data_IF_882018560274
#
_entry.id   IF_882018560274
#
_cell.length_a   1.000
_cell.length_b   1.000
_cell.length_c   1.000
_cell.angle_alpha   90.00
_cell.angle_beta   90.00
_cell.angle_gamma   90.00
#
_symmetry.space_group_name_H-M   'P 1'
#
loop_
_entity.id
_entity.type
_entity.pdbx_description
1 polymer ?
#
# COMPACT_ATOMS: atom_id res chain seq x y z
N UNK A 1 -9.32 5.51 1.10
CA UNK A 1 -9.89 6.90 1.12
C UNK A 1 -10.61 6.73 2.54
N UNK A 2 -10.65 8.15 2.80
CA UNK A 2 -11.50 8.49 4.02
C UNK A 2 -13.07 7.90 3.49
N UNK A 3 -13.82 7.54 4.95
CA UNK A 3 -15.44 7.66 4.68
C UNK A 3 -15.84 8.49 4.76
N UNK A 4 -16.81 9.11 3.58
CA UNK A 4 -17.40 10.76 3.03
C UNK A 4 -17.92 10.71 4.18
N UNK A 5 -18.63 10.25 5.10
CA UNK A 5 -19.58 10.26 6.39
C UNK A 5 -18.35 10.97 7.60
N UNK A 6 -17.39 10.65 7.52
CA UNK A 6 -16.20 12.05 8.02
C UNK A 6 -16.32 13.07 7.53
N UNK A 7 -16.51 13.64 6.09
CA UNK A 7 -16.28 14.81 5.59
C UNK A 7 -17.28 15.50 5.82
N UNK A 8 -18.74 14.66 6.03
CA UNK A 8 -20.41 15.57 5.92
C UNK A 8 -20.14 15.65 7.42
N UNK A 9 -20.32 15.03 8.53
CA UNK A 9 -20.26 15.29 9.82
C UNK A 9 -19.58 15.40 10.81
N UNK A 10 -18.11 15.15 10.99
CA UNK A 10 -17.21 15.39 11.78
C UNK A 10 -15.96 16.06 10.69
N UNK A 11 -16.45 17.44 10.31
CA UNK A 11 -15.52 17.96 9.21
C UNK A 11 -14.42 18.54 10.07
N UNK A 12 -14.56 19.46 10.94
CA UNK A 12 -13.64 19.76 11.48
C UNK A 12 -12.93 18.85 12.52
N UNK A 13 -13.35 18.44 13.07
CA UNK A 13 -12.56 16.89 13.89
C UNK A 13 -11.94 15.86 13.23
N UNK A 14 -12.08 15.49 12.11
CA UNK A 14 -11.76 15.44 10.94
C UNK A 14 -10.14 16.42 10.41
N UNK A 15 -10.10 17.32 9.97
CA UNK A 15 -9.36 18.42 9.64
C UNK A 15 -8.42 18.59 11.04
N UNK A 16 -8.75 18.52 12.47
CA UNK A 16 -7.97 18.38 13.52
C UNK A 16 -7.03 17.53 13.28
N UNK A 17 -7.35 16.22 13.21
CA UNK A 17 -7.08 14.71 13.38
C UNK A 17 -6.01 14.91 12.09
N UNK A 18 -6.49 15.42 10.92
CA UNK A 18 -5.51 15.44 10.01
C UNK A 18 -4.48 16.83 9.78
N UNK A 19 -4.43 17.32 10.92
CA UNK A 19 -3.07 18.66 11.09
C UNK A 19 -2.11 18.07 11.55
N UNK A 20 -2.62 17.16 12.65
CA UNK A 20 -1.27 15.97 12.92
C UNK A 20 -0.39 15.85 12.41
N UNK A 21 -0.97 15.24 10.67
CA UNK A 21 0.20 14.73 10.17
C UNK A 21 0.75 15.83 9.07
N UNK A 22 0.37 17.49 9.56
CA UNK A 22 1.11 18.27 9.01
C UNK A 22 -0.16 18.58 7.79
N UNK A 23 -1.10 17.46 7.41
CA UNK A 23 -1.88 17.99 6.26
C UNK A 23 -3.12 18.86 6.48
N UNK A 24 -3.28 19.96 5.78
CA UNK A 24 -4.47 21.25 6.16
C UNK A 24 -5.26 20.50 4.66
N UNK A 25 -6.52 20.09 5.77
CA UNK A 25 -7.50 19.94 4.88
C UNK A 25 -8.59 21.56 4.50
N UNK A 26 -8.67 21.28 3.02
CA UNK A 26 -9.51 22.66 2.56
C UNK A 26 -11.20 22.32 3.06
N UNK A 27 -11.33 22.95 4.33
CA UNK A 27 -12.45 22.58 5.10
C UNK A 27 -13.76 23.29 4.48
N UNK A 28 -13.69 24.50 4.00
CA UNK A 28 -14.48 25.58 3.12
C UNK A 28 -14.66 25.25 1.50
N UNK A 29 -13.69 24.58 0.74
CA UNK A 29 -14.15 23.72 -0.39
C UNK A 29 -14.85 22.49 -0.14
N UNK A 30 -14.47 21.73 1.17
CA UNK A 30 -16.10 20.90 1.49
C UNK A 30 -17.16 21.15 1.81
N UNK A 31 -17.15 21.90 2.26
CA UNK A 31 -18.38 22.37 3.06
C UNK A 31 -19.84 23.48 1.70
N UNK A 32 -18.91 24.02 1.10
CA UNK A 32 -19.32 24.46 -0.13
C UNK A 32 -19.88 23.39 -1.36
N UNK A 33 -19.16 22.07 -1.42
CA UNK A 33 -19.38 21.46 -2.34
C UNK A 33 -20.42 20.14 -1.39
N UNK A 34 -20.33 20.21 -0.32
CA UNK A 34 -21.72 19.20 0.28
C UNK A 34 -22.81 20.20 0.06
N UNK A 35 -22.90 21.49 0.30
CA UNK A 35 -23.87 22.53 0.27
C UNK A 35 -24.98 22.35 -1.07
N UNK A 36 -23.90 21.92 -2.08
CA UNK A 36 -24.36 22.27 -3.54
C UNK A 36 -24.78 20.69 -3.85
N UNK A 37 -24.00 19.75 -3.44
CA UNK A 37 -24.63 18.40 -3.30
C UNK A 37 -25.96 18.43 -2.61
N UNK A 38 -25.98 18.51 -1.91
CA UNK A 38 -27.56 18.21 -0.78
C UNK A 38 -28.29 19.39 -2.11
N UNK A 39 -28.31 20.28 -2.13
CA UNK A 39 -29.07 20.76 -2.63
C UNK A 39 -29.80 20.75 -3.69
N UNK A 40 -28.72 20.36 -4.66
CA UNK A 40 -28.93 19.25 -6.15
C UNK A 40 -29.82 18.20 -6.01
N UNK A 41 -28.94 17.18 -4.58
CA UNK A 41 -29.93 16.13 -4.33
C UNK A 41 -31.45 16.57 -4.35
N UNK A 42 -31.90 17.24 -3.06
CA UNK A 42 -33.04 17.17 -2.82
C UNK A 42 -33.86 17.60 -4.02
N UNK A 43 -33.05 18.42 -5.03
CA UNK A 43 -33.89 18.94 -5.84
C UNK A 43 -34.54 17.79 -7.23
N UNK A 44 -33.62 17.17 -7.23
CA UNK A 44 -33.56 15.41 -7.36
C UNK A 44 -34.66 15.04 -7.41
N UNK A 45 -34.79 14.66 -6.03
CA UNK A 45 -35.36 14.40 -5.42
C UNK A 45 -36.65 14.29 -5.52
N UNK A 46 -36.97 16.16 -5.42
CA UNK A 46 -38.26 16.69 -5.76
C UNK A 46 -39.21 16.34 -7.37
N UNK A 47 -37.99 16.65 -8.10
CA UNK A 47 -38.18 15.98 -9.60
C UNK A 47 -39.01 14.56 -9.98
N UNK A 48 -37.96 14.14 -9.07
CA UNK A 48 -38.47 12.22 -9.37
C UNK A 48 -39.50 12.17 -9.25
N UNK A 49 -40.07 12.47 -7.36
CA UNK A 49 -41.21 12.31 -6.94
C UNK A 49 -42.58 12.92 -7.85
N UNK A 50 -42.04 14.22 -8.04
CA UNK A 50 -43.12 14.72 -8.92
C UNK A 50 -43.62 13.93 -10.34
N UNK A 51 -42.55 13.60 -11.21
CA UNK A 51 -42.37 13.03 -12.52
C UNK A 51 -43.37 11.33 -12.35
N UNK A 52 -43.01 10.85 -10.99
CA UNK A 52 -43.45 9.94 -10.64
C UNK A 52 -44.84 9.68 -10.17
N UNK A 53 -45.36 11.41 -9.39
CA UNK A 53 -46.76 11.07 -9.37
C UNK A 53 -47.87 11.61 -10.69
N UNK A 54 -47.29 12.16 -11.37
CA UNK A 54 -47.90 12.64 -12.90
C UNK A 54 -47.67 11.74 -13.62
N UNK A 55 -46.87 10.62 -13.64
CA UNK A 55 -47.10 9.42 -14.27
C UNK A 55 -48.04 8.35 -13.86
N UNK A 56 -48.49 8.35 -12.77
CA UNK A 56 -49.44 8.12 -11.52
C UNK A 56 -50.95 8.39 -12.70
N UNK A 57 -50.68 9.60 -12.23
CA UNK A 57 -52.12 10.45 -12.84
C UNK A 57 -52.31 9.97 -14.34
N UNK A 58 -51.26 10.08 -15.17
CA UNK A 58 -51.42 9.56 -16.20
C UNK A 58 -52.43 8.50 -16.77
N UNK A 59 -51.59 7.46 -15.82
CA UNK A 59 -52.26 5.78 -15.48
C UNK A 59 -53.56 5.78 -15.17
N UNK A 60 -53.65 6.72 -14.57
CA UNK A 60 -55.09 6.64 -13.55
C UNK A 60 -56.43 7.45 -14.75
N UNK A 61 -55.57 8.26 -15.80
CA UNK A 61 -56.63 9.13 -16.74
C UNK A 61 -56.98 7.62 -17.89
N UNK A 62 -55.84 7.46 -18.32
CA UNK A 62 -55.90 6.39 -19.44
C UNK A 62 -56.73 5.49 -18.88
N UNK A 63 -56.62 5.10 -17.71
CA UNK A 63 -57.74 3.23 -17.06
C UNK A 63 -58.91 4.09 -17.13
N UNK A 64 -59.52 5.63 -17.03
CA UNK A 64 -60.84 6.11 -16.94
C UNK A 64 -61.33 6.25 -18.34
N UNK A 65 -60.48 6.36 -19.83
CA UNK A 65 -61.05 6.67 -20.94
C UNK A 65 -60.32 8.04 -21.17
N UNK A 66 -60.00 8.64 -20.69
CA UNK A 66 -59.99 10.32 -20.22
C UNK A 66 -58.79 10.89 -21.07
N UNK A 67 -59.10 10.40 -22.39
CA UNK A 67 -57.35 10.51 -23.42
C UNK A 67 -57.04 12.34 -23.41
N UNK A 68 -57.98 13.10 -23.77
CA UNK A 68 -57.44 14.28 -23.48
C UNK A 68 -56.73 14.49 -22.58
N UNK A 69 -57.25 14.70 -21.64
CA UNK A 69 -56.86 15.20 -20.12
C UNK A 69 -54.89 14.07 -20.07
N UNK A 70 -55.17 12.87 -20.41
CA UNK A 70 -54.07 12.38 -20.23
C UNK A 70 -52.75 12.91 -20.95
N UNK A 71 -53.37 13.67 -22.29
CA UNK A 71 -52.31 14.12 -23.39
C UNK A 71 -52.19 15.43 -22.73
N UNK A 72 -53.06 16.50 -22.19
CA UNK A 72 -52.81 17.57 -21.29
C UNK A 72 -51.72 17.65 -20.61
N UNK A 73 -51.83 16.49 -19.14
CA UNK A 73 -50.50 15.93 -18.41
C UNK A 73 -49.70 15.75 -19.06
N UNK A 74 -48.98 14.95 -19.88
CA UNK A 74 -48.14 14.70 -20.98
C UNK A 74 -47.39 15.43 -21.28
N UNK A 75 -47.89 16.98 -21.82
CA UNK A 75 -47.06 18.06 -22.34
C UNK A 75 -46.41 18.88 -21.03
N UNK A 76 -47.18 18.60 -19.72
CA UNK A 76 -45.91 19.23 -18.65
C UNK A 76 -45.50 18.10 -18.57
N UNK A 77 -44.96 17.04 -18.99
CA UNK A 77 -43.97 16.23 -18.40
C UNK A 77 -42.69 16.45 -19.19
N UNK A 78 -42.57 16.79 -20.45
CA UNK A 78 -41.56 16.97 -21.55
C UNK A 78 -40.28 17.73 -20.93
N UNK A 79 -40.83 18.78 -20.28
CA UNK A 79 -39.91 19.76 -19.29
C UNK A 79 -38.98 18.91 -18.48
N UNK A 80 -40.11 18.51 -17.27
CA UNK A 80 -39.53 17.97 -16.07
C UNK A 80 -38.52 16.82 -16.40
N UNK A 81 -38.90 15.96 -17.55
CA UNK A 81 -37.90 15.17 -17.80
C UNK A 81 -35.96 15.31 -18.01
N UNK A 82 -35.95 16.65 -18.69
CA UNK A 82 -35.06 16.89 -19.40
C UNK A 82 -34.64 18.00 -18.04
N UNK A 83 -35.16 18.54 -17.15
CA UNK A 83 -34.74 19.30 -16.08
C UNK A 83 -34.07 18.07 -15.07
N UNK A 84 -35.01 17.07 -15.26
CA UNK A 84 -34.49 15.97 -14.42
C UNK A 84 -32.99 15.64 -14.48
N UNK A 85 -32.75 15.30 -15.65
CA UNK A 85 -31.35 14.60 -16.36
C UNK A 85 -30.52 15.61 -16.46
N UNK A 86 -30.89 17.18 -16.83
CA UNK A 86 -29.79 18.02 -16.61
C UNK A 86 -29.64 18.35 -14.46
N UNK A 87 -30.46 18.00 -14.07
CA UNK A 87 -30.33 18.10 -12.51
C UNK A 87 -29.18 16.76 -12.09
N UNK A 88 -29.26 15.62 -12.43
CA UNK A 88 -28.69 14.64 -12.40
C UNK A 88 -27.51 14.33 -12.62
N UNK A 89 -26.88 15.26 -13.71
CA UNK A 89 -25.22 15.26 -14.71
C UNK A 89 -24.68 16.43 -13.73
N UNK A 90 -25.81 17.71 -12.92
CA UNK A 90 -25.11 18.33 -12.33
C UNK A 90 -24.63 17.86 -10.78
N UNK A 91 -25.32 16.82 -10.30
CA UNK A 91 -25.36 15.86 -9.26
C UNK A 91 -24.16 15.16 -9.34
N UNK A 92 -23.76 14.83 -10.29
CA UNK A 92 -22.40 13.70 -10.63
C UNK A 92 -21.37 14.39 -10.97
N UNK A 93 -21.40 15.81 -11.32
CA UNK A 93 -20.51 16.31 -11.16
C UNK A 93 -19.61 16.77 -9.62
N UNK A 94 -20.77 17.14 -9.58
CA UNK A 94 -20.43 18.10 -7.86
C UNK A 94 -19.74 16.20 -6.71
N UNK A 95 -20.48 15.32 -7.14
CA UNK A 95 -19.82 13.76 -6.37
C UNK A 95 -18.59 13.63 -7.21
N UNK A 96 -18.28 13.83 -8.16
CA UNK A 96 -17.22 13.69 -8.98
C UNK A 96 -16.26 14.48 -8.51
N UNK A 97 -16.21 15.85 -7.96
CA UNK A 97 -15.25 17.00 -7.62
C UNK A 97 -15.21 16.05 -5.99
N UNK A 98 -16.05 16.20 -5.24
CA UNK A 98 -15.82 15.37 -3.69
C UNK A 98 -15.38 13.93 -3.28
N UNK A 99 -15.17 13.80 -4.76
CA UNK A 99 -14.34 12.28 -4.61
C UNK A 99 -13.43 12.71 -4.77
N UNK A 100 -13.09 13.64 -6.25
CA UNK A 100 -11.25 13.64 -6.58
C UNK A 100 -10.75 14.29 -4.97
N UNK A 101 -11.10 15.00 -4.57
CA UNK A 101 -10.87 16.01 -3.27
C UNK A 101 -10.67 14.98 -2.29
N UNK A 102 -11.40 13.90 -1.85
CA UNK A 102 -11.38 12.52 -1.16
C UNK A 102 -10.35 11.82 -1.42
N UNK A 103 -10.10 11.69 -2.64
CA UNK A 103 -8.89 10.44 -3.14
C UNK A 103 -7.54 11.39 -2.53
N UNK A 104 -7.35 12.76 -2.78
CA UNK A 104 -5.81 13.31 -2.23
C UNK A 104 -5.99 13.39 -0.75
N UNK A 105 -6.85 13.08 0.34
CA UNK A 105 -6.77 13.37 1.82
C UNK A 105 -6.34 11.91 1.88
N UNK A 106 -5.06 12.27 2.84
CA UNK A 106 -4.23 10.90 3.60
C UNK A 106 -5.26 10.44 4.64
N UNK A 107 -5.02 8.79 5.04
CA UNK A 107 -5.26 8.48 6.61
C UNK A 107 -5.31 9.24 7.95
N UNK A 108 -6.39 9.07 8.65
CA UNK A 108 -6.50 9.62 9.80
C UNK A 108 -5.87 8.66 10.88
N UNK A 109 -4.67 9.46 11.16
CA UNK A 109 -3.77 8.68 12.27
C UNK A 109 -4.34 8.25 13.57
N UNK A 110 -4.07 7.02 14.37
CA UNK A 110 -4.56 6.53 15.17
C UNK A 110 -4.01 7.49 16.65
N UNK A 111 -4.76 7.46 17.32
CA UNK A 111 -4.86 8.42 19.03
C UNK A 111 -3.57 8.52 19.17
N UNK A 112 -2.99 6.99 19.52
CA UNK A 112 -1.45 6.73 20.23
C UNK A 112 -0.29 7.09 19.30
N UNK A 113 -0.63 7.03 18.24
CA UNK A 113 0.48 7.73 16.79
C UNK A 113 1.17 9.11 17.66
N UNK A 114 2.38 9.05 17.88
CA UNK A 114 2.86 10.06 18.37
C UNK A 114 3.20 11.28 17.02
N UNK A 115 3.08 12.34 17.39
CA UNK A 115 3.30 13.68 16.80
C UNK A 115 4.09 13.78 16.26
N UNK A 116 4.91 14.63 15.46
CA UNK A 116 5.84 14.46 14.73
C UNK A 116 5.94 15.23 13.24
N UNK A 117 7.16 15.60 12.85
CA UNK A 117 7.36 16.05 11.26
C UNK A 117 7.85 15.16 10.72
N UNK A 118 9.10 14.19 10.54
CA UNK A 118 9.59 13.90 9.88
C UNK A 118 10.49 12.65 10.67
N UNK A 119 10.97 11.33 9.81
CA UNK A 119 12.31 10.46 10.52
C UNK A 119 12.38 10.90 12.11
N UNK A 120 12.91 12.08 12.41
CA UNK A 120 13.72 12.21 13.21
C UNK A 120 12.97 12.43 14.89
N UNK A 121 11.61 12.42 14.93
CA UNK A 121 10.63 12.36 15.59
C UNK A 121 10.03 10.91 15.65
N UNK A 122 10.66 10.00 15.27
CA UNK A 122 10.07 8.68 15.54
C UNK A 122 10.51 8.15 16.78
N UNK A 123 9.36 7.50 17.76
CA UNK A 123 9.68 6.71 18.75
C UNK A 123 10.07 5.50 18.93
N UNK A 124 11.16 5.39 19.50
CA UNK A 124 11.77 3.99 19.27
C UNK A 124 10.99 3.02 20.57
N UNK A 125 10.60 1.98 20.19
CA UNK A 125 9.58 0.92 21.20
C UNK A 125 10.63 -0.12 21.65
N UNK A 126 11.54 -0.70 20.99
CA UNK A 126 12.31 -1.71 21.61
C UNK A 126 13.44 -2.37 20.86
N UNK A 127 14.16 -2.78 21.15
CA UNK A 127 15.77 -2.80 20.54
C UNK A 127 16.00 -4.42 20.87
N UNK A 128 16.46 -5.13 20.40
CA UNK A 128 17.09 -6.65 19.95
C UNK A 128 18.51 -6.79 19.44
N UNK A 129 19.29 -7.53 19.58
CA UNK A 129 20.70 -7.68 19.98
C UNK A 129 21.56 -6.29 20.19
N UNK A 130 22.73 -6.62 20.47
CA UNK A 130 23.48 -5.85 20.44
C UNK A 130 25.01 -5.66 19.14
N UNK A 131 24.67 -4.38 19.11
CA UNK A 131 26.13 -4.18 17.84
C UNK A 131 27.34 -4.49 18.01
N UNK A 132 27.75 -5.26 17.77
CA UNK A 132 29.21 -6.31 17.54
C UNK A 132 30.46 -4.71 17.47
N UNK A 133 31.27 -5.18 18.24
CA UNK A 133 32.38 -4.16 18.17
C UNK A 133 33.48 -5.09 17.03
N UNK A 134 34.34 -4.40 16.61
CA UNK A 134 34.99 -5.17 15.50
C UNK A 134 36.56 -4.50 15.72
N UNK A 135 38.03 -5.14 16.31
CA UNK A 135 39.30 -4.85 16.14
C UNK A 135 39.95 -5.01 14.68
N UNK A 136 39.54 -4.66 13.67
CA UNK A 136 39.67 -4.35 12.47
C UNK A 136 39.22 -3.36 11.32
N UNK A 137 39.66 -2.84 10.50
CA UNK A 137 38.90 -1.79 9.54
C UNK A 137 37.82 -2.14 9.07
N UNK A 138 36.44 -1.95 9.22
CA UNK A 138 35.43 -2.32 8.69
C UNK A 138 34.99 -1.98 6.82
N UNK A 139 34.51 -2.73 6.26
CA UNK A 139 33.94 -2.21 5.01
C UNK A 139 32.84 -2.59 4.74
N UNK A 140 32.43 -1.28 3.91
CA UNK A 140 31.21 -1.37 3.50
C UNK A 140 30.35 -2.67 2.28
N UNK A 141 29.37 -3.30 2.60
CA UNK A 141 28.97 -4.13 1.93
C UNK A 141 29.19 -3.82 -0.26
N UNK A 142 29.75 -2.61 -0.38
CA UNK A 142 29.83 -2.49 -1.86
C UNK A 142 31.50 -3.48 -1.95
N UNK A 143 32.40 -2.49 -1.18
CA UNK A 143 33.90 -2.92 -0.95
C UNK A 143 34.19 -4.45 -0.82
N UNK A 144 32.84 -4.70 -0.10
CA UNK A 144 33.02 -6.88 0.54
C UNK A 144 32.73 -7.08 -1.01
N UNK A 145 31.86 -6.60 -1.60
CA UNK A 145 30.98 -7.51 -2.70
C UNK A 145 31.96 -7.25 -3.98
N UNK A 146 32.89 -6.29 -3.77
CA UNK A 146 33.65 -5.95 -5.05
C UNK A 146 35.05 -6.88 -4.85
N UNK A 147 35.17 -6.90 -3.43
CA UNK A 147 36.71 -7.99 -3.32
C UNK A 147 36.04 -9.55 -3.75
N UNK A 148 34.83 -9.89 -2.76
CA UNK A 148 34.62 -11.12 -3.74
C UNK A 148 34.25 -11.30 -4.86
N UNK A 149 34.21 -10.30 -5.91
CA UNK A 149 33.98 -10.53 -7.60
C UNK A 149 32.34 -10.60 -7.76
N UNK A 150 31.52 -10.14 -6.48
CA UNK A 150 29.92 -11.02 -6.18
C UNK A 150 28.80 -9.41 -6.40
N UNK A 151 29.49 -8.63 -6.79
CA UNK A 151 28.49 -7.62 -6.82
C UNK A 151 28.93 -6.64 -7.72
N UNK A 152 28.28 -6.08 -8.85
CA UNK A 152 28.70 -5.75 -10.20
C UNK A 152 28.56 -4.68 -10.37
N UNK A 153 28.03 -3.66 -10.01
CA UNK A 153 27.39 -2.40 -10.88
C UNK A 153 28.16 -1.45 -11.60
N UNK A 154 29.48 -2.02 -12.56
CA UNK A 154 29.34 -1.76 -13.63
C UNK A 154 28.72 -2.31 -14.74
N UNK A 155 28.39 -3.63 -14.98
CA UNK A 155 28.06 -4.19 -15.32
C UNK A 155 26.49 -3.57 -15.41
N UNK A 156 25.40 -3.16 -14.49
CA UNK A 156 24.40 -2.85 -14.33
C UNK A 156 24.41 -1.88 -14.92
N UNK A 157 25.57 -0.57 -14.39
CA UNK A 157 25.13 0.90 -15.38
C UNK A 157 25.35 0.26 -16.97
N UNK A 158 25.89 -0.19 -17.38
CA UNK A 158 26.09 -0.86 -18.84
C UNK A 158 24.58 -1.37 -19.52
N UNK A 159 23.82 -2.29 -18.61
CA UNK A 159 23.03 -2.84 -18.75
C UNK A 159 21.60 -1.67 -18.94
N UNK A 160 21.71 -1.22 -17.98
CA UNK A 160 20.62 -0.30 -17.74
C UNK A 160 20.33 1.18 -17.19
N UNK A 161 21.34 1.28 -16.24
CA UNK A 161 21.95 2.44 -15.45
C UNK A 161 22.20 2.34 -13.94
N UNK A 162 22.41 3.78 -13.37
CA UNK A 162 22.29 3.67 -12.19
C UNK A 162 21.58 3.36 -11.15
N UNK A 163 21.94 2.64 -10.15
CA UNK A 163 20.71 2.18 -9.16
C UNK A 163 19.97 0.85 -9.26
N UNK A 164 20.85 -0.09 -10.56
CA UNK A 164 20.56 -1.71 -10.27
C UNK A 164 22.06 -1.99 -9.84
N UNK A 165 21.71 -3.77 -9.85
CA UNK A 165 22.91 -4.77 -9.96
C UNK A 165 23.06 -5.97 -10.56
N UNK A 166 23.87 -6.06 -10.68
CA UNK A 166 24.65 -7.22 -11.28
C UNK A 166 25.09 -8.39 -9.79
N UNK A 167 24.64 -9.05 -9.53
CA UNK A 167 24.97 -10.19 -8.57
C UNK A 167 25.27 -11.37 -9.27
N UNK A 168 26.86 -11.75 -8.88
CA UNK A 168 27.30 -13.29 -9.33
C UNK A 168 27.98 -14.12 -8.22
N UNK A 169 28.07 -15.24 -8.85
CA UNK A 169 28.41 -16.83 -7.43
C UNK A 169 27.55 -16.76 -6.90
N UNK A 170 28.25 -16.69 -5.42
CA UNK A 170 27.94 -16.91 -4.13
C UNK A 170 26.94 -16.00 -3.67
N UNK A 171 27.32 -14.66 -3.84
CA UNK A 171 26.53 -13.13 -3.43
C UNK A 171 24.74 -13.54 -4.47
N UNK A 172 25.09 -13.99 -5.63
CA UNK A 172 23.58 -14.37 -6.18
C UNK A 172 23.04 -15.39 -5.48
N UNK A 173 23.60 -15.99 -4.83
CA UNK A 173 22.94 -17.66 -3.98
C UNK A 173 22.56 -16.84 -2.75
N UNK A 174 23.42 -16.54 -2.06
CA UNK A 174 22.74 -15.34 -0.61
C UNK A 174 21.78 -14.61 -0.93
N UNK A 175 21.70 -14.01 -2.12
CA UNK A 175 20.27 -12.70 -2.64
C UNK A 175 19.10 -13.76 -2.44
N UNK A 176 18.83 -15.19 -3.17
CA UNK A 176 18.19 -16.80 -3.12
C UNK A 176 18.16 -17.32 -1.99
N UNK A 177 18.95 -17.16 -1.48
CA UNK A 177 18.69 -18.01 0.07
C UNK A 177 17.97 -17.20 1.26
N UNK A 178 18.44 -15.52 1.50
CA UNK A 178 17.57 -14.95 1.92
C UNK A 178 15.73 -14.93 1.77
N UNK A 179 15.89 -14.65 0.22
CA UNK A 179 14.16 -14.80 -0.40
C UNK A 179 13.69 -16.33 0.29
N UNK A 180 14.60 -17.25 -0.08
CA UNK A 180 14.01 -18.01 0.07
C UNK A 180 13.38 -18.78 1.51
N UNK A 181 14.42 -18.55 2.15
CA UNK A 181 14.17 -18.48 3.95
C UNK A 181 13.57 -17.73 4.53
N UNK A 182 12.90 -16.45 4.05
CA UNK A 182 12.08 -15.80 4.37
C UNK A 182 10.69 -16.22 4.09
N UNK A 183 10.46 -17.01 2.82
CA UNK A 183 9.38 -17.48 2.34
C UNK A 183 9.17 -18.66 3.31
N UNK A 184 9.85 -19.64 3.49
CA UNK A 184 9.72 -20.63 4.13
C UNK A 184 9.06 -20.31 5.39
N UNK A 185 9.84 -19.30 6.51
CA UNK A 185 9.62 -19.40 7.48
C UNK A 185 8.10 -18.36 7.70
N UNK A 186 7.69 -17.97 6.55
CA UNK A 186 6.07 -16.81 6.67
C UNK A 186 5.35 -17.90 6.75
N UNK A 187 5.50 -19.27 5.69
CA UNK A 187 4.36 -20.12 5.41
C UNK A 187 4.50 -21.10 6.45
N UNK A 188 5.65 -22.14 6.25
CA UNK A 188 5.73 -23.09 7.51
C UNK A 188 5.34 -22.65 9.15
N UNK A 189 5.88 -21.54 9.53
CA UNK A 189 5.92 -20.90 10.63
C UNK A 189 4.69 -20.27 11.70
N UNK A 190 4.39 -19.26 10.28
CA UNK A 190 3.74 -17.63 10.93
C UNK A 190 2.12 -17.79 9.68
N UNK A 191 2.10 -19.45 9.20
CA UNK A 191 1.01 -19.51 8.69
C UNK A 191 0.35 -18.61 7.64
N UNK A 192 1.20 -17.75 6.37
CA UNK A 192 1.28 -17.53 5.58
C UNK A 192 0.55 -18.00 4.67
N UNK A 193 -0.06 -17.93 3.55
CA UNK A 193 -0.03 -18.95 2.36
C UNK A 193 0.78 -17.63 1.06
N UNK A 194 1.77 -18.75 0.44
CA UNK A 194 2.83 -18.01 -0.32
C UNK A 194 1.65 -17.86 -1.88
N UNK A 195 1.67 -16.58 -2.25
CA UNK A 195 1.10 -16.12 -3.69
C UNK A 195 2.42 -15.58 -4.87
N UNK A 196 1.85 -16.37 -5.52
CA UNK A 196 2.55 -16.29 -7.09
C UNK A 196 1.71 -15.07 -7.75
N UNK A 197 2.35 -13.67 -8.13
CA UNK A 197 1.50 -12.98 -8.41
C UNK A 197 1.96 -12.03 -9.62
N UNK A 198 1.36 -12.08 -10.56
CA UNK A 198 1.83 -10.43 -11.93
C UNK A 198 2.71 -9.70 -11.31
N UNK A 199 3.86 -9.15 -12.14
CA UNK A 199 4.62 -7.90 -11.68
C UNK A 199 4.57 -6.78 -12.23
N UNK A 200 3.41 -6.75 -13.50
CA UNK A 200 2.77 -5.54 -14.30
C UNK A 200 1.15 -5.76 -14.02
N UNK A 201 0.42 -4.76 -13.19
CA UNK A 201 -0.68 -4.35 -13.11
C UNK A 201 -1.41 -3.21 -13.40
N UNK A 202 -2.44 -3.23 -13.49
CA UNK A 202 -3.78 -1.95 -14.00
C UNK A 202 -3.59 -0.68 -13.01
N UNK A 203 -3.98 -0.01 -13.47
CA UNK A 203 -4.44 1.31 -12.69
C UNK A 203 -5.40 0.77 -11.93
N UNK A 204 -6.36 0.64 -11.83
CA UNK A 204 -7.44 -0.14 -10.74
C UNK A 204 -6.44 -0.98 -9.63
N UNK A 205 -5.61 -1.83 -9.92
CA UNK A 205 -4.63 -2.09 -8.18
C UNK A 205 -3.89 -1.08 -7.49
N UNK A 206 -3.33 -0.40 -8.58
CA UNK A 206 -2.55 0.94 -8.16
C UNK A 206 -3.76 2.01 -7.21
N UNK A 207 -4.66 2.09 -8.04
CA UNK A 207 -6.03 3.23 -6.97
C UNK A 207 -6.32 2.30 -5.93
N UNK A 208 -6.78 0.33 -5.75
CA UNK A 208 -7.24 -0.24 -5.01
C UNK A 208 -6.01 0.36 -3.39
N UNK A 209 -4.71 0.45 -3.70
CA UNK A 209 -3.93 -0.19 -2.77
C UNK A 209 -3.32 1.64 -2.70
N UNK A 210 -3.69 2.70 -3.35
CA UNK A 210 -3.12 4.06 -2.85
C UNK A 210 -2.38 4.64 -3.39
N UNK A 211 -1.24 3.84 -4.28
CA UNK A 211 -0.68 4.75 -5.03
C UNK A 211 -0.86 5.45 -6.20
N UNK A 212 -1.77 5.19 -6.80
CA UNK A 212 -2.66 5.97 -7.34
C UNK A 212 -3.88 6.97 -6.76
N UNK A 213 -4.11 8.24 -7.24
CA UNK A 213 -3.28 8.86 -8.28
C UNK A 213 -2.12 10.00 -7.50
N UNK A 214 -1.75 9.66 -7.05
CA UNK A 214 -0.98 10.80 -5.72
C UNK A 214 0.66 10.06 -6.62
N UNK A 215 0.96 9.27 -6.52
CA UNK A 215 2.31 8.81 -6.70
C UNK A 215 2.72 7.99 -7.84
N UNK A 216 1.61 8.56 -8.63
CA UNK A 216 2.03 8.04 -10.06
C UNK A 216 3.44 8.81 -10.82
N UNK A 217 4.15 9.13 -10.67
CA UNK A 217 5.51 10.03 -10.98
C UNK A 217 6.91 9.27 -10.54
N UNK A 218 6.48 7.89 -9.06
CA UNK A 218 7.21 6.85 -8.66
C UNK A 218 6.75 5.53 -8.96
N UNK A 219 5.93 5.52 -10.40
CA UNK A 219 6.01 4.44 -10.58
C UNK A 219 6.62 4.01 -12.38
N UNK A 220 7.09 2.93 -12.33
CA UNK A 220 7.39 2.39 -13.85
C UNK A 220 6.45 1.76 -14.48
N UNK A 221 6.08 2.85 -16.21
CA UNK A 221 4.56 2.55 -16.59
C UNK A 221 5.57 1.98 -18.26
N UNK A 222 4.39 1.11 -18.62
CA UNK A 222 4.64 0.67 -19.48
C UNK A 222 4.28 1.20 -20.85
N UNK A 223 4.59 1.77 -22.14
CA UNK A 223 3.60 1.35 -22.97
C UNK A 223 2.56 0.61 -23.35
N UNK A 224 1.53 1.36 -23.94
CA UNK A 224 0.40 0.56 -24.21
C UNK A 224 0.53 -0.60 -24.93
N UNK A 225 -0.05 -2.10 -24.18
CA UNK A 225 0.31 -2.93 -24.71
C UNK A 225 -0.41 -3.57 -26.15
N UNK A 226 -1.31 -3.01 -26.47
CA UNK A 226 -1.70 -3.28 -27.89
C UNK A 226 -2.66 -2.68 -28.81
N UNK A 227 -2.38 -2.28 -30.14
CA UNK A 227 -3.37 -1.48 -30.85
C UNK A 227 -5.38 -1.52 -30.17
N UNK A 228 -5.66 -0.75 -30.40
CA UNK A 228 -7.35 -0.74 -30.13
C UNK A 228 -8.20 -2.51 -30.35
N UNK A 229 -8.33 -2.82 -29.11
CA UNK A 229 -9.12 -4.54 -29.98
C UNK A 229 -10.74 -4.03 -28.99
N UNK A 230 -11.86 -4.15 -30.01
CA UNK A 230 -12.85 -3.97 -29.65
C UNK A 230 -13.12 -2.70 -29.25
N UNK A 231 -12.51 -0.98 -30.37
CA UNK A 231 -12.41 -0.08 -29.84
C UNK A 231 -12.61 0.47 -28.46
N UNK A 232 -11.85 -0.69 -27.12
CA UNK A 232 -11.46 -0.03 -25.66
C UNK A 232 -9.85 0.78 -26.49
N UNK A 233 -9.86 1.60 -25.63
CA UNK A 233 -8.41 1.95 -25.24
C UNK A 233 -7.22 1.48 -24.79
N UNK A 234 -6.08 1.28 -25.42
CA UNK A 234 -5.12 0.31 -25.10
C UNK A 234 -4.08 0.26 -23.43
N UNK A 235 -4.49 -1.29 -22.75
CA UNK A 235 -4.07 -0.68 -21.51
C UNK A 235 -2.75 -0.22 -21.15
N UNK A 236 -2.77 0.44 -20.30
CA UNK A 236 -1.49 0.73 -19.76
C UNK A 236 -1.16 0.15 -18.55
N UNK A 237 0.05 -0.57 -18.64
CA UNK A 237 0.18 -1.22 -17.41
C UNK A 237 1.72 -0.88 -16.40
N UNK A 238 1.70 -0.98 -15.09
CA UNK A 238 2.76 -0.26 -14.71
C UNK A 238 3.19 -1.89 -13.53
N UNK A 239 5.06 -1.21 -13.58
CA UNK A 239 5.61 -2.61 -12.61
C UNK A 239 5.43 -2.57 -11.53
N UNK A 240 5.15 -3.42 -9.90
CA UNK A 240 4.37 -2.99 -9.43
C UNK A 240 5.63 -2.17 -8.00
N UNK A 241 5.74 -1.42 -7.29
CA UNK A 241 6.47 -1.12 -6.09
C UNK A 241 6.37 -1.79 -5.04
N UNK A 242 5.39 -2.75 -5.23
CA UNK A 242 5.63 -3.95 -3.88
C UNK A 242 4.63 -5.29 -4.25
N UNK A 243 4.70 -5.96 -3.78
CA UNK A 243 3.95 -7.07 -4.00
C UNK A 243 2.63 -6.95 -3.20
N UNK A 244 2.45 -6.10 -2.01
CA UNK A 244 1.09 -5.44 -1.53
C UNK A 244 0.23 -4.97 -3.03
N UNK A 245 0.46 -4.40 -3.73
CA UNK A 245 -0.32 -3.94 -4.56
C UNK A 245 -1.19 -4.80 -5.32
N UNK A 246 -0.86 -6.34 -5.87
CA UNK A 246 -1.42 -7.34 -6.53
C UNK A 246 -1.62 -8.41 -5.38
N UNK A 247 -1.25 -8.73 -4.65
CA UNK A 247 -1.63 -9.32 -3.27
C UNK A 247 -2.88 -9.23 -2.61
N UNK A 248 -2.67 -7.55 -2.38
CA UNK A 248 -4.07 -6.75 -1.35
C UNK A 248 -5.47 -6.83 -2.39
N UNK A 249 -5.18 -6.60 -3.73
CA UNK A 249 -6.38 -6.62 -4.85
C UNK A 249 -6.95 -7.78 -5.04
N UNK A 250 -6.31 -9.09 -4.24
CA UNK A 250 -6.92 -10.30 -4.32
C UNK A 250 -8.28 -10.55 -3.83
N UNK A 251 -8.70 -9.53 -3.06
CA UNK A 251 -9.83 -9.52 -1.94
C UNK A 251 -10.67 -8.08 -2.91
N UNK A 252 -10.25 -7.06 -4.21
CA UNK A 252 -10.92 -6.41 -4.45
C UNK A 252 -12.62 -6.87 -5.37
N UNK A 253 -13.21 -5.79 -4.73
CA UNK A 253 -14.81 -6.19 -5.26
C UNK A 253 -15.27 -7.73 -4.74
N UNK A 254 -14.75 -7.96 -3.64
CA UNK A 254 -15.38 -9.42 -2.63
C UNK A 254 -15.76 -9.12 -1.42
N UNK A 255 -17.05 -9.98 -1.45
CA UNK A 255 -17.52 -9.90 0.12
C UNK A 255 -17.21 -11.55 0.64
N UNK A 256 -15.87 -11.47 1.58
CA UNK A 256 -15.39 -12.84 1.98
C UNK A 256 -16.11 -13.45 2.99
N UNK A 257 -16.50 -14.30 3.59
CA UNK A 257 -17.10 -15.12 4.99
C UNK A 257 -16.55 -14.66 6.33
N UNK A 258 -17.37 -14.15 7.20
CA UNK A 258 -16.44 -13.84 8.67
C UNK A 258 -15.47 -14.89 8.78
N UNK A 259 -15.63 -16.27 8.72
CA UNK A 259 -14.94 -17.57 8.72
C UNK A 259 -13.65 -17.75 8.07
N UNK A 260 -13.56 -17.10 7.11
CA UNK A 260 -12.15 -17.07 6.25
C UNK A 260 -11.33 -16.14 6.55
N UNK A 261 -11.54 -15.12 7.73
CA UNK A 261 -10.72 -14.10 8.12
C UNK A 261 -9.84 -14.41 9.43
N UNK A 262 -8.66 -14.52 9.55
CA UNK A 262 -8.02 -13.35 8.74
C UNK A 262 -7.13 -14.16 7.46
N UNK A 263 -7.19 -13.69 6.62
CA UNK A 263 -6.63 -13.68 5.66
C UNK A 263 -4.97 -13.62 5.11
N UNK A 264 -4.31 -14.80 5.29
CA UNK A 264 -2.85 -14.09 5.77
C UNK A 264 -1.82 -14.84 4.17
N UNK A 265 -1.50 -13.66 3.51
CA UNK A 265 -0.38 -13.82 2.19
C UNK A 265 0.38 -13.32 2.58
N UNK A 266 1.62 -14.11 2.11
CA UNK A 266 3.13 -13.52 1.43
C UNK A 266 3.51 -13.85 0.32
N UNK A 267 4.02 -13.01 -0.68
CA UNK A 267 5.35 -13.17 -1.64
C UNK A 267 6.18 -12.09 -1.73
N UNK A 268 7.15 -13.27 -2.73
CA UNK A 268 8.38 -12.75 -3.05
C UNK A 268 8.46 -12.56 -4.76
N UNK A 269 8.51 -11.07 -4.84
CA UNK A 269 8.80 -10.46 -5.89
C UNK A 269 9.76 -9.38 -6.04
N UNK A 270 10.08 -9.05 -7.40
CA UNK A 270 10.75 -7.79 -7.62
C UNK A 270 9.92 -6.27 -7.11
N UNK A 271 10.62 -5.53 -6.92
CA UNK A 271 9.89 -4.19 -7.00
C UNK A 271 10.23 -3.05 -7.41
N UNK A 272 9.83 -2.39 -7.85
CA UNK A 272 9.92 -1.42 -8.92
C UNK A 272 9.42 0.27 -8.30
N UNK A 273 10.59 1.26 -8.51
CA UNK A 273 10.72 2.53 -7.36
C UNK A 273 11.48 3.47 -8.87
N UNK A 274 10.62 4.47 -9.30
CA UNK A 274 11.47 5.67 -9.83
C UNK A 274 12.34 6.25 -9.50
N UNK A 275 11.91 6.20 -7.61
CA UNK A 275 13.07 7.38 -6.65
C UNK A 275 12.58 8.80 -7.00
N UNK A 276 11.79 9.23 -7.40
CA UNK A 276 11.79 10.07 -8.07
C UNK A 276 12.10 11.69 -7.20
N UNK A 277 11.72 11.16 -5.59
CA UNK A 277 11.96 12.22 -4.52
C UNK A 277 13.40 12.42 -3.58
N UNK A 278 14.37 11.00 -4.43
CA UNK A 278 15.49 10.97 -3.71
C UNK A 278 16.83 10.96 -4.52
N UNK A 279 16.77 12.15 -4.89
CA UNK A 279 17.68 13.25 -5.55
C UNK A 279 19.32 13.15 -4.79
N UNK A 280 20.23 12.10 -4.81
CA UNK A 280 21.61 12.50 -3.71
C UNK A 280 21.93 11.82 -2.90
N UNK A 281 20.31 10.94 -2.59
CA UNK A 281 20.44 9.85 -1.19
C UNK A 281 21.02 8.44 -1.36
N UNK A 282 21.47 8.17 -0.45
CA UNK A 282 21.98 7.01 -0.58
C UNK A 282 22.36 6.26 -2.47
N UNK A 283 23.84 7.19 -2.65
CA UNK A 283 23.62 6.94 -4.47
C UNK A 283 24.40 5.48 -4.62
N UNK A 284 25.26 5.05 -3.32
CA UNK A 284 26.23 3.85 -3.73
C UNK A 284 25.74 2.79 -2.67
N UNK A 285 25.86 1.55 -3.60
CA UNK A 285 25.42 0.24 -3.09
C UNK A 285 23.74 -0.16 -3.05
N UNK A 286 23.03 -1.22 -2.02
CA UNK A 286 21.90 -1.73 -2.45
C UNK A 286 21.13 -0.92 -1.19
N UNK A 287 21.44 0.18 -0.84
CA UNK A 287 20.08 0.88 0.40
C UNK A 287 19.08 1.08 -0.67
N UNK A 288 18.70 1.91 -1.36
CA UNK A 288 18.37 2.38 -2.68
C UNK A 288 18.65 2.07 -4.17
N UNK A 289 17.31 0.98 -4.53
CA UNK A 289 17.51 0.99 -5.75
C UNK A 289 16.27 1.36 -6.24
N UNK A 290 16.86 1.09 -7.88
CA UNK A 290 15.29 1.04 -8.75
C UNK A 290 14.38 -0.51 -9.13
N UNK A 291 15.32 -0.97 -8.70
CA UNK A 291 14.87 -2.57 -8.48
C UNK A 291 15.47 -3.34 -7.00
N UNK A 292 14.50 -4.00 -6.59
CA UNK A 292 15.31 -4.34 -5.63
C UNK A 292 14.11 -5.55 -5.46
N UNK A 293 14.56 -6.80 -4.55
CA UNK A 293 13.57 -7.67 -4.40
C UNK A 293 12.83 -7.68 -2.74
N UNK A 294 11.83 -8.19 -2.26
CA UNK A 294 11.09 -7.82 -0.85
C UNK A 294 9.57 -9.23 -0.64
N UNK A 295 10.04 -9.90 0.49
CA UNK A 295 9.16 -10.68 0.27
C UNK A 295 8.04 -9.62 1.66
N UNK A 296 7.06 -9.77 0.51
CA UNK A 296 5.82 -8.57 1.00
C UNK A 296 4.53 -10.13 1.95
N UNK A 297 4.20 -9.05 3.37
CA UNK A 297 3.24 -9.90 3.99
C UNK A 297 1.85 -8.74 4.18
N UNK A 298 0.76 -9.80 3.85
CA UNK A 298 -1.12 -9.13 3.76
C UNK A 298 -1.52 -10.04 4.20
N UNK A 299 -1.99 -9.00 5.65
CA UNK A 299 -2.99 -9.84 6.22
C UNK A 299 -4.34 -8.54 6.35
N UNK A 300 -5.23 -9.60 5.69
CA UNK A 300 -7.10 -9.32 5.69
C UNK A 300 -7.64 -9.35 6.78
N UNK A 301 -7.86 -8.34 7.84
CA UNK A 301 -8.71 -9.02 9.08
C UNK A 301 -10.06 -8.15 9.18
N UNK A 302 -10.48 -8.79 9.98
CA UNK A 302 -12.26 -7.81 11.04
C UNK A 302 -11.79 -6.39 11.35
N UNK A 303 -12.58 -5.61 11.57
CA UNK A 303 -11.61 -4.18 12.25
C UNK A 303 -11.48 -4.50 13.49
N UNK A 304 -11.86 -5.38 14.31
CA UNK A 304 -11.56 -5.32 15.56
C UNK A 304 -10.27 -6.10 15.71
N UNK A 305 -10.08 -7.04 15.02
CA UNK A 305 -8.78 -7.80 15.44
C UNK A 305 -7.79 -6.83 14.55
N UNK A 306 -7.49 -6.06 14.06
CA UNK A 306 -6.70 -5.25 12.63
C UNK A 306 -5.31 -4.46 13.84
N UNK A 307 -5.98 -4.11 14.97
CA UNK A 307 -4.83 -3.86 15.86
C UNK A 307 -3.60 -4.62 16.55
N UNK A 308 -4.54 -5.48 16.74
CA UNK A 308 -3.37 -6.93 17.34
C UNK A 308 -2.88 -7.89 15.86
N UNK A 309 -3.05 -7.94 14.83
CA UNK A 309 -2.78 -8.16 13.61
C UNK A 309 -1.49 -7.39 13.06
N UNK A 310 -1.47 -5.66 13.66
CA UNK A 310 -0.21 -5.20 13.36
C UNK A 310 1.12 -5.96 14.55
N UNK A 311 0.58 -5.94 15.61
CA UNK A 311 1.79 -6.48 16.62
C UNK A 311 2.05 -7.70 15.96
N UNK A 312 1.27 -8.90 15.62
CA UNK A 312 1.48 -10.36 14.71
C UNK A 312 2.63 -10.02 13.47
N UNK A 313 1.73 -9.53 12.86
CA UNK A 313 2.70 -9.14 11.18
C UNK A 313 3.90 -8.32 11.72
N UNK A 314 4.26 -7.94 12.94
CA UNK A 314 5.36 -6.76 13.05
C UNK A 314 6.72 -7.68 14.01
N UNK A 315 5.91 -9.07 14.79
CA UNK A 315 6.42 -9.95 15.27
C UNK A 315 6.96 -11.11 14.42
N UNK A 316 6.23 -11.08 13.32
CA UNK A 316 6.80 -11.95 11.85
C UNK A 316 8.19 -11.53 11.23
N UNK A 317 7.90 -10.29 10.87
CA UNK A 317 8.97 -9.38 10.79
C UNK A 317 10.27 -9.17 11.78
N UNK A 318 10.18 -9.28 13.00
CA UNK A 318 11.19 -9.27 13.88
C UNK A 318 12.07 -10.87 14.10
N UNK A 319 11.07 -11.41 13.63
CA UNK A 319 11.56 -13.22 13.82
C UNK A 319 12.14 -13.40 13.02
N UNK A 320 12.79 -12.73 11.53
CA UNK A 320 13.45 -12.77 10.24
C UNK A 320 14.68 -12.42 11.23
N UNK A 321 15.05 -11.36 11.70
CA UNK A 321 16.14 -10.73 12.03
C UNK A 321 16.20 -11.34 13.21
N UNK A 322 15.98 -11.59 14.22
CA UNK A 322 16.41 -12.63 15.17
C UNK A 322 17.02 -14.02 14.92
N UNK A 323 16.68 -14.38 13.97
CA UNK A 323 16.74 -15.60 13.21
C UNK A 323 17.85 -15.58 12.55
N UNK A 324 18.20 -14.30 11.92
CA UNK A 324 19.64 -14.07 11.25
C UNK A 324 20.43 -13.16 11.96
N UNK A 325 20.21 -13.42 13.45
CA UNK A 325 21.54 -12.81 14.66
C UNK A 325 21.53 -11.25 14.06
N UNK A 326 20.81 -10.61 12.88
CA UNK A 326 21.09 -9.42 13.27
C UNK A 326 20.61 -8.13 14.00
N UNK A 327 21.41 -7.51 14.65
CA UNK A 327 20.56 -6.13 15.58
C UNK A 327 20.21 -5.44 14.67
N UNK A 328 19.10 -4.94 15.51
CA UNK A 328 17.43 -4.20 15.47
C UNK A 328 16.88 -2.97 16.53
N UNK A 329 16.35 -2.46 15.85
CA UNK A 329 15.71 -1.30 16.98
C UNK A 329 13.89 -1.49 16.28
N UNK A 330 12.71 -1.62 16.83
CA UNK A 330 11.88 -1.39 16.38
C UNK A 330 11.51 0.29 16.73
N UNK A 331 10.60 1.20 15.69
CA UNK A 331 10.39 2.31 16.12
C UNK A 331 8.76 2.66 15.29
N UNK A 332 7.93 3.39 16.40
CA UNK A 332 6.76 3.84 16.14
C UNK A 332 6.98 4.61 15.13
N UNK A 333 6.36 4.60 13.71
CA UNK A 333 6.37 6.16 13.19
C UNK A 333 5.74 7.21 13.81
N UNK A 334 5.91 8.62 13.63
CA UNK A 334 5.21 9.85 13.62
C UNK A 334 4.26 10.41 12.82
N UNK A 335 3.44 11.10 12.86
CA UNK A 335 2.59 11.80 12.19
C UNK A 335 2.59 12.15 11.14
N UNK A 336 3.81 12.38 11.31
CA UNK A 336 4.97 13.30 9.43
C UNK A 336 5.26 12.25 9.06
N UNK A 337 5.50 11.51 9.25
CA UNK A 337 6.98 9.98 8.62
C UNK A 337 6.01 9.19 8.14
N UNK A 338 4.27 8.89 8.85
CA UNK A 338 3.65 7.80 8.70
C UNK A 338 3.45 7.54 6.82
N UNK A 339 3.32 6.87 6.26
CA UNK A 339 2.77 6.27 5.09
C UNK A 339 1.17 7.01 4.87
N UNK A 340 0.38 7.60 3.12
CA UNK A 340 -0.47 8.13 3.19
C UNK A 340 -1.53 7.41 3.31
N UNK A 341 -1.77 6.14 2.99
CA UNK A 341 -2.74 5.38 3.65
C UNK A 341 -2.93 4.85 5.27
N UNK A 342 -1.60 4.92 5.77
CA UNK A 342 -1.78 4.03 7.01
C UNK A 342 -2.38 4.91 8.46
N UNK A 343 -2.86 4.07 9.23
CA UNK A 343 -3.32 4.72 10.48
C UNK A 343 -2.47 4.21 11.52
N UNK A 344 -1.21 3.39 11.29
CA UNK A 344 -0.35 3.33 12.39
C UNK A 344 0.88 2.66 12.04
N UNK A 345 2.13 2.69 11.76
CA UNK A 345 3.18 2.34 10.87
C UNK A 345 4.06 1.31 11.90
N UNK A 346 4.77 0.77 12.00
CA UNK A 346 5.94 0.52 12.72
C UNK A 346 7.40 0.27 11.82
N UNK A 347 8.52 0.77 11.82
CA UNK A 347 9.29 0.29 10.92
C UNK A 347 10.75 -0.27 11.81
N UNK A 348 11.14 -1.37 11.30
CA UNK A 348 12.37 -2.30 11.74
C UNK A 348 13.26 -2.03 11.18
N UNK A 349 14.22 -1.30 12.14
CA UNK A 349 16.00 -0.80 11.44
C UNK A 349 16.78 -1.37 12.03
N UNK A 350 17.29 -2.14 11.05
CA UNK A 350 18.60 -3.01 11.04
C UNK A 350 19.74 -2.37 11.45
N UNK A 351 21.21 -2.48 12.33
CA UNK A 351 22.50 -2.07 12.09
C UNK A 351 23.29 -2.26 11.19
N UNK A 352 23.68 -0.95 10.66
CA UNK A 352 25.04 -1.03 9.23
C UNK A 352 26.19 -0.74 9.84
N UNK A 353 27.11 -1.68 9.90
CA UNK A 353 28.03 -1.41 10.74
C UNK A 353 28.94 -0.25 10.28
N UNK A 354 29.22 -0.62 8.98
CA UNK A 354 29.90 0.28 8.52
C UNK A 354 29.64 2.42 7.98
N UNK A 355 28.27 2.07 8.56
CA UNK A 355 27.66 3.68 8.47
C UNK A 355 27.20 4.12 9.62
N UNK A 356 27.37 3.28 11.01
CA UNK A 356 27.46 3.14 12.27
C UNK A 356 25.48 4.03 12.56
N UNK A 357 24.72 3.05 12.42
CA UNK A 357 23.50 3.55 11.91
C UNK A 357 22.64 2.43 12.08
N UNK A 358 21.36 2.76 12.34
CA UNK A 358 20.24 1.87 12.29
C UNK A 358 19.47 2.23 10.54
N UNK A 359 19.46 1.01 9.69
CA UNK A 359 18.44 1.69 8.70
C UNK A 359 17.08 0.55 8.46
N UNK A 360 16.31 1.32 8.00
CA UNK A 360 14.81 0.97 8.08
C UNK A 360 15.26 -0.23 6.97
N UNK A 361 14.38 -1.81 7.24
CA UNK A 361 14.18 -3.35 6.29
C UNK A 361 13.45 -4.04 6.57
N UNK A 362 11.93 -3.02 7.01
CA UNK A 362 10.76 -3.34 7.27
C UNK A 362 9.93 -2.20 7.20
N UNK A 363 8.74 -1.58 7.05
CA UNK A 363 7.37 -1.24 7.53
C UNK A 363 6.07 -1.96 7.10
N UNK A 364 5.84 -1.96 8.53
CA UNK A 364 4.80 -3.02 8.51
C UNK A 364 3.67 -2.09 9.48
N UNK A 365 2.55 -1.68 8.59
CA UNK A 365 1.32 -0.76 8.06
C UNK A 365 0.45 -1.30 8.50
N UNK A 366 -0.64 -0.64 9.21
CA UNK A 366 -2.36 -1.32 9.66
C UNK A 366 -2.78 0.29 8.94
N UNK A 367 -3.58 -0.03 7.64
CA UNK A 367 -4.27 0.84 6.68
C UNK A 367 -6.25 0.81 6.72
N UNK A 368 -6.35 0.32 7.63
CA UNK A 368 -7.75 0.53 8.74
C UNK A 368 -8.50 -0.38 7.29
N UNK A 369 -9.89 0.47 7.39
CA UNK A 369 -10.63 0.20 6.49
C UNK A 369 -10.25 1.26 4.52
N UNK A 370 -9.29 1.87 4.77
CA UNK A 370 -8.75 3.22 3.73
C UNK A 370 -8.53 2.46 2.43
N UNK A 371 -7.87 1.18 2.11
CA UNK A 371 -7.64 0.67 0.79
C UNK A 371 -9.07 -0.26 0.72
N UNK A 372 -9.48 -0.95 1.74
CA UNK A 372 -10.63 -1.51 1.65
C UNK A 372 -11.79 -0.64 0.99
N UNK A 373 -12.22 0.29 0.98
CA UNK A 373 -13.24 1.53 0.74
C UNK A 373 -12.45 1.30 -0.86
N UNK A 374 -11.39 2.11 -1.25
CA UNK A 374 -10.80 1.87 -2.37
C UNK A 374 -11.38 0.73 -3.42
N UNK A 375 -11.02 -0.88 -3.00
CA UNK A 375 -11.07 -1.70 -3.30
C UNK A 375 -12.78 -2.09 -3.10
N UNK A 376 -13.46 -1.71 -2.64
CA UNK A 376 -14.65 -2.74 -2.10
C UNK A 376 -14.54 -3.86 -1.41
N UNK A 377 -13.44 -4.32 -0.62
CA UNK A 377 -13.41 -5.08 0.19
C UNK A 377 -13.95 -5.55 1.12
N UNK A 378 -15.26 -6.55 1.10
CA UNK A 378 -15.79 -6.83 2.72
C UNK A 378 -15.70 -7.58 2.64
N UNK A 379 -16.15 -7.67 4.25
CA UNK A 379 -16.78 -9.42 4.60
C UNK A 379 -18.00 -9.36 5.09
N UNK A 380 -18.84 -10.50 5.64
CA UNK A 380 -20.07 -10.55 6.12
C UNK A 380 -20.23 -11.62 7.14
N UNK A 381 -20.79 -10.92 8.24
CA UNK A 381 -20.88 -11.82 9.50
C UNK A 381 -21.58 -12.69 9.59
N UNK A 382 -21.18 -13.38 10.23
CA UNK A 382 -22.52 -14.80 10.51
C UNK A 382 -23.70 -14.04 10.53
N UNK A 383 -24.67 -14.42 9.86
CA UNK A 383 -26.55 -14.14 9.95
C UNK A 383 -26.74 -12.46 10.26
N UNK A 384 -25.27 -11.82 9.34
CA UNK A 384 -26.06 -10.28 9.12
C UNK A 384 -26.24 -10.28 7.68
N UNK A 385 -26.85 -10.03 6.91
CA UNK A 385 -27.40 -9.43 5.88
C UNK A 385 -26.40 -8.06 5.12
N UNK A 386 -25.83 -7.37 5.90
CA UNK A 386 -25.20 -6.01 5.64
C UNK A 386 -23.59 -6.49 5.84
N UNK A 387 -23.03 -6.20 4.40
CA UNK A 387 -21.45 -6.99 4.55
C UNK A 387 -20.69 -5.71 4.69
N UNK A 388 -19.59 -5.59 6.16
CA UNK A 388 -18.74 -4.42 6.24
C UNK A 388 -17.17 -4.30 5.60
N UNK A 389 -16.87 -3.68 5.67
CA UNK A 389 -15.60 -3.11 5.08
C UNK A 389 -14.52 -4.18 6.09
N UNK A 390 -13.69 -4.74 5.23
CA UNK A 390 -11.98 -5.04 5.79
C UNK A 390 -11.49 -4.41 6.28
N UNK A 391 -10.33 -4.45 6.91
CA UNK A 391 -8.95 -4.01 7.69
C UNK A 391 -8.34 -4.46 6.60
N UNK A 392 -6.68 -4.15 6.28
CA UNK A 392 -5.68 -4.30 5.65
C UNK A 392 -4.29 -4.12 6.43
N UNK A 393 -3.74 -5.16 5.97
CA UNK A 393 -2.42 -4.35 6.75
C UNK A 393 -1.39 -5.22 5.52
N UNK A 394 -0.58 -4.70 5.84
CA UNK A 394 0.79 -4.78 5.12
C UNK A 394 2.43 -4.76 5.41
N UNK A 395 3.13 -5.48 5.18
CA UNK A 395 4.78 -5.14 5.48
C UNK A 395 5.50 -5.82 5.09
N UNK A 396 6.80 -5.69 4.92
CA UNK A 396 7.92 -6.47 4.42
C UNK A 396 8.43 -7.06 5.53
N UNK A 397 8.52 -9.01 4.89
CA UNK A 397 8.79 -9.60 5.79
C UNK A 397 10.12 -10.39 5.36
N UNK A 398 11.84 -9.82 4.59
CA UNK A 398 11.61 -8.78 4.65
C UNK A 398 12.40 -7.92 3.10
N UNK A 399 12.89 -6.83 3.36
CA UNK A 399 13.60 -6.36 2.03
C UNK A 399 14.89 -6.87 1.64
N UNK A 400 15.07 -8.36 0.59
CA UNK A 400 15.89 -9.08 0.80
C UNK A 400 17.08 -8.38 -0.05
N UNK A 401 17.53 -7.64 -0.21
CA UNK A 401 18.79 -6.31 -0.63
C UNK A 401 18.95 -5.64 0.55
N UNK A 402 18.39 -5.19 1.55
CA UNK A 402 18.70 -4.65 2.85
C UNK A 402 19.45 -5.64 4.07
N UNK A 403 18.90 -6.65 3.81
CA UNK A 403 18.71 -7.88 4.48
C UNK A 403 20.69 -8.32 4.30
N UNK A 404 20.99 -8.50 2.87
CA UNK A 404 22.29 -8.92 2.40
C UNK A 404 23.10 -7.86 2.86
N UNK A 405 22.67 -6.44 2.69
CA UNK A 405 23.64 -5.32 3.36
C UNK A 405 23.91 -5.93 4.72
N UNK A 406 22.78 -6.17 5.75
CA UNK A 406 22.94 -6.32 7.20
C UNK A 406 24.05 -7.37 7.34
N UNK A 407 23.50 -8.80 6.60
CA UNK A 407 24.59 -9.72 6.84
C UNK A 407 25.70 -9.34 6.08
N UNK A 408 25.76 -8.92 5.13
CA UNK A 408 27.69 -8.53 5.01
C UNK A 408 28.26 -7.89 5.77
N UNK A 409 27.83 -6.83 6.28
CA UNK A 409 28.41 -5.79 7.08
C UNK A 409 28.59 -6.11 8.66
N UNK A 410 27.56 -6.90 9.42
CA UNK A 410 27.63 -7.32 10.37
C UNK A 410 28.46 -8.75 10.50
N UNK A 411 28.51 -9.67 9.63
CA UNK A 411 29.45 -11.08 9.45
C UNK A 411 30.46 -11.01 8.65
N UNK A 412 30.94 -9.91 8.33
CA UNK A 412 32.28 -9.39 7.73
C UNK A 412 33.32 -9.92 8.95
N UNK A 413 34.56 -10.83 8.50
CA UNK A 413 35.87 -11.32 9.02
C UNK A 413 37.10 -9.99 8.73
N UNK A 414 37.73 -10.41 9.85
CA UNK A 414 38.68 -9.61 9.33
C UNK A 414 40.27 -9.64 8.33
N UNK A 415 39.62 -10.95 7.81
CA UNK A 415 40.83 -11.58 6.64
C UNK A 415 39.59 -11.39 4.84
N UNK A 416 38.35 -10.86 5.27
CA UNK A 416 37.02 -10.28 4.41
C UNK A 416 36.11 -11.56 3.76
N UNK A 417 36.42 -12.37 4.51
CA UNK A 417 35.41 -13.36 4.00
C UNK A 417 34.23 -13.43 5.33
N UNK A 418 33.36 -13.68 5.18
CA UNK A 418 31.68 -13.03 5.09
C UNK A 418 31.22 -14.25 5.94
N UNK A 419 30.73 -14.54 7.10
CA UNK A 419 30.14 -16.05 7.98
C UNK A 419 28.73 -15.74 7.38
N UNK A 420 28.49 -17.05 6.85
CA UNK A 420 26.95 -17.38 6.41
C UNK A 420 26.31 -17.37 8.28
N UNK A 421 24.93 -16.94 8.53
CA UNK A 421 23.98 -17.08 9.38
C UNK A 421 23.64 -18.36 9.35
N UNK A 422 23.68 -19.23 10.23
CA UNK A 422 23.48 -20.85 10.60
C UNK A 422 22.34 -21.22 9.97
N UNK A 423 21.33 -20.28 9.90
CA UNK A 423 20.09 -20.75 9.22
C UNK A 423 19.42 -20.74 7.54
N UNK A 424 21.06 -19.86 7.29
CA UNK A 424 21.09 -19.39 5.70
C UNK A 424 21.92 -21.02 5.23
N UNK A 425 22.49 -21.74 5.89
CA UNK A 425 23.73 -22.72 5.16
C UNK A 425 23.00 -23.64 4.81
N UNK A 426 21.83 -23.99 5.38
CA UNK A 426 21.38 -25.35 4.65
C UNK A 426 20.85 -24.39 2.68
N UNK A 427 20.50 -23.54 2.59
CA UNK A 427 20.42 -22.94 1.23
C UNK A 427 21.14 -22.79 0.66
N UNK A 428 22.57 -22.36 1.35
CA UNK A 428 23.31 -22.16 0.76
C UNK A 428 24.29 -23.61 0.19
N UNK A 429 23.65 -24.66 0.52
CA UNK A 429 24.69 -25.58 -0.01
C UNK A 429 25.62 -26.15 1.61
N UNK A 430 25.53 -25.56 2.53
CA UNK A 430 26.49 -26.17 3.72
C UNK A 430 27.40 -25.72 3.43
N UNK A 431 27.28 -24.42 3.13
CA UNK A 431 28.74 -23.28 3.06
C UNK A 431 28.43 -22.37 4.40
N UNK A 432 29.84 -22.05 5.03
CA UNK A 432 29.55 -21.39 6.29
C UNK A 432 30.11 -20.18 5.75
N UNK A 433 30.91 -19.71 4.92
CA UNK A 433 31.23 -18.84 3.98
C UNK A 433 31.06 -18.12 2.93
N UNK A 434 31.67 -17.40 2.70
CA UNK A 434 31.42 -16.47 1.09
C UNK A 434 32.89 -15.50 1.41
N UNK A 435 33.54 -15.74 0.32
CA UNK A 435 35.05 -15.13 0.28
C UNK A 435 36.02 -15.81 -0.05
#
# INVERSE_FOLDING_TARGET
MLDSKLLRTELDETAAKLARRGFKLDVETIRKLEEQRKSIQVEVENLQSTRNSISKQIGQKMAAGDKEGAEEIKKQIGTLGSDLDAKKVELEQVMAQLDEFTLSVPNIPADEVPDGKDENDNVEISRWGEPKTYDFDLKDHVDLGEMGGGLDFASAVKITGARFIVMKGQFARLHRAIAQFMLDLHTEEHGYTEMYVPYLVNSDSLFGTGQLPKFGKDLFHTEPLAEKVNDEEPRKLSLIPTAEVPVTNLVRDTISDEADLPIKMTAHTPCFRSEAGSYGRDTRGLIRMHQFDKVELVQITKPEDSMNALEELTGHAEKVLQLLELPYRKVVLCTGDMGFGARKTYDLEVWVPAQETYREISSCSNMWDFQARRMQARFRRKGEKKPELVHTLNGSGLAVGRTMVAILENNQEADGRIAIPTVLQKYMGGATHIG
#
